data_IF_887975703854
#
_entry.id   IF_887975703854
#
_cell.length_a   1.000
_cell.length_b   1.000
_cell.length_c   1.000
_cell.angle_alpha   90.00
_cell.angle_beta   90.00
_cell.angle_gamma   90.00
#
_symmetry.space_group_name_H-M   'P 1'
#
loop_
_entity.id
_entity.type
_entity.pdbx_description
1 polymer ?
#
# COMPACT_ATOMS: atom_id res chain seq x y z
N UNK A 1 9.51 -10.95 -12.63
CA UNK A 1 10.46 -11.12 -12.08
C UNK A 1 11.32 -10.29 -11.24
N UNK A 2 11.72 -10.32 -10.02
CA UNK A 2 12.20 -9.34 -9.28
C UNK A 2 13.04 -8.11 -9.74
N UNK A 3 12.82 -7.23 -9.36
CA UNK A 3 13.98 -6.07 -9.55
C UNK A 3 14.46 -4.78 -8.02
N UNK A 4 15.02 -4.68 -7.66
CA UNK A 4 14.97 -4.08 -6.72
C UNK A 4 14.15 -2.36 -6.75
N UNK A 5 13.76 -2.29 -6.11
CA UNK A 5 12.49 -1.09 -5.92
C UNK A 5 13.37 0.19 -6.82
N UNK A 6 14.11 0.59 -6.12
CA UNK A 6 14.87 2.00 -6.20
C UNK A 6 14.93 1.90 -8.15
N UNK A 7 15.18 0.14 -8.71
CA UNK A 7 16.08 0.32 -10.32
C UNK A 7 14.55 0.69 -10.87
N UNK A 8 13.35 0.48 -10.53
CA UNK A 8 12.29 0.83 -11.29
C UNK A 8 11.86 2.10 -12.30
N UNK A 9 11.86 2.45 -13.16
CA UNK A 9 10.84 3.53 -13.11
C UNK A 9 9.57 4.20 -12.42
N UNK A 10 10.00 5.52 -12.81
CA UNK A 10 9.20 6.18 -11.75
C UNK A 10 7.58 6.49 -11.98
N UNK A 11 7.37 5.83 -13.30
CA UNK A 11 6.27 5.60 -14.16
C UNK A 11 5.18 4.36 -13.80
N UNK A 12 5.91 3.35 -13.02
CA UNK A 12 5.70 2.01 -12.55
C UNK A 12 4.54 2.60 -12.18
N UNK A 13 3.45 1.05 -12.12
CA UNK A 13 2.18 1.24 -11.38
C UNK A 13 2.59 0.56 -10.05
N UNK A 14 1.51 1.36 -9.39
CA UNK A 14 2.03 0.87 -7.83
C UNK A 14 0.51 -0.01 -7.32
N UNK A 15 0.60 -0.51 -6.30
CA UNK A 15 -0.40 -0.78 -5.41
C UNK A 15 -0.18 -0.66 -3.80
N UNK A 16 -0.52 -0.50 -3.48
CA UNK A 16 -0.37 -0.21 -1.60
C UNK A 16 -1.61 -0.96 -1.06
N UNK A 17 -1.77 -1.75 -0.43
CA UNK A 17 -2.25 -2.56 0.75
C UNK A 17 -1.75 -2.29 2.31
N UNK A 18 -2.87 -1.59 2.75
CA UNK A 18 -2.51 -1.08 4.14
C UNK A 18 -3.26 -2.07 5.25
N UNK A 19 -2.69 -2.84 6.24
CA UNK A 19 -3.15 -3.16 7.26
C UNK A 19 -4.27 -2.68 8.35
N UNK A 20 -5.62 -3.02 8.25
CA UNK A 20 -5.81 -2.62 9.68
C UNK A 20 -5.24 -2.41 11.12
N UNK A 21 -4.45 -3.74 11.31
CA UNK A 21 -3.25 -3.52 12.64
C UNK A 21 -1.95 -3.66 11.84
N UNK A 22 -0.89 -3.51 13.04
CA UNK A 22 0.24 -3.81 12.83
C UNK A 22 0.56 -5.38 12.58
N UNK A 23 1.21 -5.70 11.52
CA UNK A 23 2.19 -6.91 11.63
C UNK A 23 3.21 -7.02 12.75
N UNK A 24 3.01 -8.51 13.24
CA UNK A 24 4.82 -8.78 14.11
C UNK A 24 5.85 -8.65 13.01
N UNK A 25 6.61 -8.44 13.82
CA UNK A 25 7.64 -9.65 12.79
C UNK A 25 8.35 -10.36 12.25
N UNK A 26 7.48 -11.67 13.04
CA UNK A 26 7.64 -12.81 12.12
C UNK A 26 5.98 -13.03 11.14
N UNK A 27 5.37 -11.73 11.28
CA UNK A 27 4.54 -11.48 10.44
C UNK A 27 4.66 -11.11 9.28
N UNK A 28 5.69 -10.37 9.57
CA UNK A 28 6.70 -9.14 8.03
C UNK A 28 7.66 -10.07 7.75
N UNK A 29 8.54 -11.26 7.98
CA UNK A 29 9.43 -12.28 7.38
C UNK A 29 8.53 -12.80 6.98
N UNK A 30 7.21 -13.55 7.11
CA UNK A 30 6.58 -14.52 6.32
C UNK A 30 5.83 -13.86 5.15
N UNK A 31 5.03 -12.93 5.36
CA UNK A 31 4.87 -11.70 4.17
C UNK A 31 5.68 -11.75 3.07
N UNK A 32 6.83 -11.34 3.58
CA UNK A 32 8.54 -11.16 2.78
C UNK A 32 8.07 -12.08 2.02
N UNK A 33 8.27 -13.17 2.67
CA UNK A 33 8.87 -14.76 2.08
C UNK A 33 7.75 -15.23 1.14
N UNK A 34 6.75 -15.04 1.27
CA UNK A 34 5.21 -15.59 0.27
C UNK A 34 5.20 -14.30 -0.70
N UNK A 35 5.14 -12.91 -0.71
CA UNK A 35 5.62 -12.02 -1.69
C UNK A 35 6.96 -12.39 -2.38
N UNK A 36 8.21 -11.94 -2.15
CA UNK A 36 9.32 -12.67 -3.08
C UNK A 36 8.73 -13.95 -3.74
N UNK A 37 8.13 -15.25 -3.27
CA UNK A 37 7.95 -16.24 -3.95
C UNK A 37 6.59 -15.67 -5.31
N UNK A 38 5.79 -15.16 -4.42
CA UNK A 38 4.32 -14.34 -5.82
C UNK A 38 5.18 -14.22 -6.84
N UNK A 39 5.56 -12.80 -6.60
CA UNK A 39 6.23 -11.84 -7.70
C UNK A 39 7.35 -12.80 -8.63
N UNK A 40 7.90 -13.82 -8.17
CA UNK A 40 8.52 -14.36 -9.12
C UNK A 40 8.12 -15.28 -9.99
N UNK A 41 6.51 -15.60 -9.91
CA UNK A 41 5.85 -16.84 -10.63
C UNK A 41 5.08 -15.65 -11.29
N UNK A 42 4.28 -14.38 -10.80
CA UNK A 42 3.65 -13.39 -11.31
C UNK A 42 3.77 -12.96 -12.95
N UNK A 43 2.82 -13.16 -13.67
CA UNK A 43 2.86 -12.87 -15.18
C UNK A 43 1.42 -12.56 -15.87
N UNK A 44 1.97 -11.96 -16.72
CA UNK A 44 0.38 -11.48 -17.40
C UNK A 44 0.69 -12.39 -19.19
N UNK A 45 -0.65 -13.00 -19.30
CA UNK A 45 -0.40 -14.00 -20.53
C UNK A 45 0.57 -14.08 -20.73
N UNK A 46 1.57 -14.89 -19.62
CA UNK A 46 2.42 -16.09 -19.49
C UNK A 46 3.96 -15.13 -19.76
N UNK A 47 3.55 -13.57 -20.08
CA UNK A 47 5.28 -13.20 -20.16
C UNK A 47 5.35 -12.45 -18.30
N UNK A 48 5.99 -12.59 -17.92
CA UNK A 48 6.51 -12.54 -16.07
C UNK A 48 6.80 -10.87 -16.01
N UNK A 49 5.75 -10.31 -15.32
CA UNK A 49 5.84 -8.99 -14.95
C UNK A 49 7.36 -8.42 -14.42
N UNK A 50 7.77 -7.27 -14.71
CA UNK A 50 9.12 -6.59 -13.79
C UNK A 50 8.73 -5.94 -12.66
N UNK A 51 8.79 -6.48 -12.05
CA UNK A 51 8.41 -5.97 -10.38
C UNK A 51 8.90 -5.82 -9.31
N UNK A 52 8.72 -5.20 -8.19
CA UNK A 52 9.29 -5.11 -6.89
C UNK A 52 8.06 -4.58 -5.62
N UNK A 53 8.67 -4.97 -4.91
CA UNK A 53 7.81 -4.94 -3.42
C UNK A 53 8.55 -4.00 -2.51
N UNK A 54 7.75 -3.22 -1.38
CA UNK A 54 8.39 -2.36 -0.05
C UNK A 54 7.25 -3.19 1.24
N UNK A 55 7.87 -3.24 1.84
CA UNK A 55 7.17 -3.72 3.26
C UNK A 55 7.88 -2.78 4.36
N UNK A 56 6.22 -1.39 4.72
CA UNK A 56 6.68 -0.18 5.37
C UNK A 56 5.63 -0.32 6.76
N UNK A 57 6.36 -0.04 7.74
CA UNK A 57 6.06 0.38 8.65
C UNK A 57 5.40 -0.71 9.70
N UNK A 58 5.51 -1.51 9.49
CA UNK A 58 5.17 -3.04 9.63
C UNK A 58 3.60 -2.94 9.25
N UNK A 59 2.94 -2.47 8.23
CA UNK A 59 1.80 -2.26 7.79
C UNK A 59 1.37 -2.35 6.53
N UNK A 60 2.12 -1.70 5.65
CA UNK A 60 1.55 -1.42 4.26
C UNK A 60 2.37 -3.01 3.60
N UNK A 61 1.44 -2.84 2.97
CA UNK A 61 2.49 -3.99 1.45
C UNK A 61 2.48 -2.82 0.13
N UNK A 62 3.47 -2.80 -0.32
CA UNK A 62 3.73 -2.07 -1.37
C UNK A 62 4.28 -3.15 -2.79
N UNK A 63 3.42 -3.15 -3.67
CA UNK A 63 3.72 -3.58 -5.01
C UNK A 63 4.05 -2.54 -6.10
N UNK A 64 5.21 -3.07 -6.83
CA UNK A 64 5.47 -1.66 -7.89
C UNK A 64 5.13 -2.71 -9.07
N UNK A 65 4.87 -2.53 -10.25
CA UNK A 65 5.19 -3.05 -11.82
C UNK A 65 5.46 -2.09 -13.07
N UNK A 66 6.47 -2.27 -13.32
CA UNK A 66 7.16 -1.67 -14.75
C UNK A 66 5.80 -1.93 -15.68
N UNK A 67 5.51 -0.91 -15.86
CA UNK A 67 4.51 -1.14 -17.66
C UNK A 67 4.98 -1.04 -18.71
N UNK A 68 6.10 -0.56 -18.99
CA UNK A 68 6.83 -0.20 -20.01
C UNK A 68 7.09 -1.91 -20.55
N UNK A 69 7.58 -2.91 -19.77
CA UNK A 69 8.29 -3.88 -20.30
C UNK A 69 6.60 -5.00 -20.19
N UNK A 70 5.95 -5.01 -19.71
CA UNK A 70 5.05 -5.73 -19.72
C UNK A 70 3.58 -5.41 -18.60
N UNK A 71 2.86 -4.27 -19.15
CA UNK A 71 1.57 -3.99 -18.42
C UNK A 71 0.85 -5.65 -17.69
N UNK A 72 0.40 -5.17 -16.99
CA UNK A 72 -0.39 -5.89 -16.29
C UNK A 72 -1.75 -5.95 -16.53
N UNK A 73 -2.07 -7.19 -16.77
CA UNK A 73 -3.82 -7.34 -17.07
C UNK A 73 -4.51 -7.90 -16.40
N UNK A 74 -5.88 -7.95 -16.64
CA UNK A 74 -6.78 -8.80 -15.65
C UNK A 74 -6.80 -9.59 -14.58
N UNK A 75 -6.18 -10.77 -15.48
CA UNK A 75 -5.99 -12.05 -14.91
C UNK A 75 -4.86 -11.92 -13.72
N UNK A 76 -3.70 -11.03 -14.44
CA UNK A 76 -2.48 -11.15 -13.39
C UNK A 76 -3.13 -9.88 -12.22
N UNK A 77 -3.61 -8.93 -12.51
CA UNK A 77 -3.98 -8.41 -11.21
C UNK A 77 -5.46 -9.14 -10.17
N UNK A 78 -6.22 -10.22 -11.01
CA UNK A 78 -7.03 -10.63 -10.25
C UNK A 78 -6.07 -11.85 -9.06
N UNK A 79 -4.99 -12.40 -10.07
CA UNK A 79 -3.50 -13.29 -8.93
C UNK A 79 -3.39 -12.42 -8.01
N UNK A 80 -3.12 -11.37 -8.08
CA UNK A 80 -2.62 -10.24 -7.01
C UNK A 80 -3.05 -10.06 -6.08
N UNK A 81 -4.86 -9.71 -6.04
CA UNK A 81 -5.71 -9.52 -5.56
C UNK A 81 -5.76 -11.08 -4.50
N UNK A 82 -6.03 -11.63 -5.14
CA UNK A 82 -5.92 -13.39 -4.59
C UNK A 82 -5.08 -13.55 -3.52
N UNK A 83 -3.95 -13.04 -3.86
CA UNK A 83 -2.66 -13.28 -3.20
C UNK A 83 -2.89 -12.63 -2.16
N UNK A 84 -3.20 -11.30 -2.00
CA UNK A 84 -3.75 -10.80 -1.06
C UNK A 84 -4.74 -10.91 -0.22
N UNK A 85 -5.82 -11.42 -0.68
CA UNK A 85 -6.68 -11.70 0.02
C UNK A 85 -6.25 -13.52 0.79
N UNK A 86 -5.69 -13.95 0.38
CA UNK A 86 -4.48 -15.10 1.12
C UNK A 86 -3.97 -14.81 2.62
N UNK A 87 -3.33 -13.56 2.26
CA UNK A 87 -2.92 -12.83 4.02
C UNK A 87 -3.49 -12.31 4.75
N UNK A 88 -4.85 -11.58 4.03
CA UNK A 88 -6.13 -11.78 4.94
C UNK A 88 -7.14 -12.57 5.76
N UNK A 89 -6.60 -13.78 5.19
CA UNK A 89 -7.28 -14.99 6.15
C UNK A 89 -6.33 -14.89 6.70
N UNK A 90 -4.91 -15.50 6.38
CA UNK A 90 -4.01 -16.16 6.90
C UNK A 90 -3.81 -15.29 8.44
N UNK A 91 -3.24 -13.70 8.47
CA UNK A 91 -3.41 -13.04 9.16
C UNK A 91 -4.26 -12.40 9.76
N UNK A 92 -5.85 -12.90 9.47
CA UNK A 92 -7.12 -12.26 10.32
C UNK A 92 -6.81 -10.63 9.70
N UNK A 93 -7.04 -10.21 9.18
CA UNK A 93 -6.51 -8.55 8.74
C UNK A 93 -7.48 -8.34 6.94
N UNK A 94 -7.58 -6.97 7.48
CA UNK A 94 -8.17 -6.26 6.12
C UNK A 94 -6.92 -5.62 5.83
N UNK A 95 -6.69 -5.51 4.32
CA UNK A 95 -5.78 -5.31 3.37
C UNK A 95 -6.38 -4.83 1.88
N UNK A 96 -7.67 -5.02 1.48
CA UNK A 96 -8.07 -4.37 0.37
C UNK A 96 -8.83 -3.41 0.86
N UNK A 97 -9.02 -2.71 2.23
CA UNK A 97 -9.72 -1.80 2.15
C UNK A 97 -9.16 -0.50 2.42
N UNK A 98 -8.68 0.66 1.04
CA UNK A 98 -8.36 1.80 0.86
C UNK A 98 -9.12 2.73 1.47
N UNK A 99 -10.00 2.84 2.70
CA UNK A 99 -10.39 4.06 2.69
C UNK A 99 -10.18 4.33 4.11
N UNK A 100 -9.62 3.57 4.57
CA UNK A 100 -9.37 3.49 6.44
C UNK A 100 -8.30 4.41 5.95
N UNK A 101 -7.98 5.21 7.42
CA UNK A 101 -6.86 6.25 7.39
C UNK A 101 -6.00 5.96 8.52
N UNK A 102 -4.47 5.41 7.96
CA UNK A 102 -3.38 5.74 8.64
C UNK A 102 -3.07 7.08 8.67
N UNK A 103 -2.08 8.00 9.77
CA UNK A 103 -1.65 8.95 9.95
C UNK A 103 -0.55 9.09 10.72
N UNK A 104 0.05 10.08 10.92
CA UNK A 104 1.04 10.41 12.36
C UNK A 104 0.42 10.75 13.20
N UNK A 105 0.58 10.65 14.83
CA UNK A 105 0.54 10.96 15.48
C UNK A 105 1.66 11.32 16.22
N UNK A 106 2.73 12.37 16.12
CA UNK A 106 3.76 12.76 16.61
C UNK A 106 4.83 11.76 15.65
N UNK A 107 5.46 10.63 17.04
CA UNK A 107 6.78 9.86 16.05
C UNK A 107 5.65 8.18 16.37
N UNK A 108 4.42 8.53 15.81
CA UNK A 108 3.83 6.63 16.30
C UNK A 108 2.48 7.29 14.84
N UNK A 109 2.91 5.96 14.11
CA UNK A 109 1.46 5.53 13.50
C UNK A 109 -0.01 5.16 13.63
N UNK A 110 -0.74 6.01 13.60
CA UNK A 110 -1.82 5.81 14.15
C UNK A 110 -2.85 5.12 13.05
N UNK A 111 -3.93 3.90 13.24
CA UNK A 111 -5.01 3.12 12.42
C UNK A 111 -6.23 3.96 12.70
N UNK A 112 -7.34 4.58 11.65
CA UNK A 112 -8.55 4.54 12.06
C UNK A 112 -9.77 4.38 11.21
N UNK A 113 -10.04 3.80 11.13
CA UNK A 113 -11.82 3.64 10.69
C UNK A 113 -12.18 5.10 9.53
N UNK A 114 -12.28 5.14 8.42
CA UNK A 114 -12.89 6.76 7.70
C UNK A 114 -13.78 7.38 9.01
N UNK A 115 -14.77 6.56 9.25
CA UNK A 115 -15.86 7.18 10.00
C UNK A 115 -15.38 7.75 11.76
N UNK A 116 -14.53 7.68 12.00
CA UNK A 116 -13.80 7.61 13.49
C UNK A 116 -12.92 8.74 13.16
N UNK A 117 -11.89 8.78 12.32
CA UNK A 117 -11.20 9.74 11.56
C UNK A 117 -11.98 11.24 11.48
N UNK A 118 -13.08 11.16 10.95
CA UNK A 118 -14.01 11.84 10.69
C UNK A 118 -14.62 12.72 11.94
N UNK A 119 -14.74 12.05 12.96
CA UNK A 119 -14.82 12.47 14.35
C UNK A 119 -13.74 13.15 14.55
N UNK A 120 -12.86 12.64 14.85
CA UNK A 120 -11.22 12.95 15.26
C UNK A 120 -10.89 14.57 14.41
N UNK A 121 -11.01 14.68 13.06
CA UNK A 121 -11.14 15.93 12.10
C UNK A 121 -12.10 17.24 13.10
N UNK A 122 -13.32 17.02 13.73
CA UNK A 122 -14.33 17.60 14.09
C UNK A 122 -14.19 18.02 15.77
N UNK A 123 -13.75 16.91 16.78
CA UNK A 123 -13.17 17.07 17.68
C UNK A 123 -11.47 18.00 17.75
N UNK A 124 -10.84 18.38 16.27
CA UNK A 124 -9.64 19.01 16.28
C UNK A 124 -8.89 18.24 17.02
N UNK A 125 -9.25 16.71 17.25
CA UNK A 125 -7.74 15.63 17.26
C UNK A 125 -6.80 15.48 16.01
N UNK A 126 -6.94 15.83 15.21
CA UNK A 126 -6.42 15.88 13.85
C UNK A 126 -6.55 17.60 13.19
N UNK A 127 -5.23 18.09 12.57
CA UNK A 127 -5.85 18.67 11.43
C UNK A 127 -5.20 18.96 10.03
N UNK A 128 -5.30 19.97 9.42
CA UNK A 128 -4.77 19.78 8.10
C UNK A 128 -3.71 19.43 7.61
N UNK A 129 -2.73 19.85 8.80
CA UNK A 129 -1.08 19.79 8.54
C UNK A 129 -0.56 18.07 8.97
N UNK A 130 -1.92 17.05 9.53
CA UNK A 130 -1.62 15.93 10.08
C UNK A 130 -0.74 15.47 8.78
N UNK A 131 0.42 14.65 8.90
CA UNK A 131 0.56 13.51 7.95
C UNK A 131 -0.07 12.56 7.86
N UNK A 132 -0.79 12.02 6.78
CA UNK A 132 -1.83 11.28 6.04
C UNK A 132 -1.11 9.85 5.13
N UNK A 133 -1.37 9.00 5.20
CA UNK A 133 -0.59 7.78 4.46
C UNK A 133 -1.79 7.90 2.95
N UNK A 134 -1.59 8.41 2.03
CA UNK A 134 -2.29 8.25 0.20
C UNK A 134 -1.90 7.05 -0.20
N UNK A 135 -2.75 6.30 0.17
CA UNK A 135 -2.70 5.05 -0.79
C UNK A 135 -3.39 4.61 -2.09
N UNK A 136 -3.54 5.76 -2.52
CA UNK A 136 -4.36 6.35 -3.60
C UNK A 136 -3.60 6.96 -4.76
N UNK A 137 -2.15 6.98 -4.19
CA UNK A 137 -1.08 7.21 -5.68
C UNK A 137 -1.08 6.06 -7.03
N UNK A 138 -0.47 6.70 -7.83
CA UNK A 138 -0.51 5.26 -8.80
C UNK A 138 0.32 4.57 -9.47
N UNK A 139 1.98 5.70 -9.41
CA UNK A 139 3.03 5.38 -9.87
C UNK A 139 4.48 6.02 -8.55
N UNK A 140 5.34 4.90 -8.85
CA UNK A 140 6.70 5.50 -7.80
C UNK A 140 6.31 6.87 -7.81
N UNK A 141 6.50 7.91 -8.71
CA UNK A 141 6.99 9.08 -8.68
C UNK A 141 5.50 9.63 -7.69
N UNK A 142 4.42 9.23 -7.87
CA UNK A 142 3.51 10.10 -7.05
C UNK A 142 3.60 9.09 -5.51
N UNK A 143 4.18 8.11 -5.62
CA UNK A 143 4.63 7.11 -3.76
C UNK A 143 5.46 8.10 -3.35
N UNK A 144 7.00 8.18 -3.94
CA UNK A 144 7.55 9.14 -3.53
C UNK A 144 7.62 10.57 -2.98
N UNK A 145 6.79 11.59 -3.93
CA UNK A 145 6.41 12.74 -3.56
C UNK A 145 5.12 12.94 -2.53
N UNK A 146 3.99 12.08 -2.63
CA UNK A 146 2.71 12.20 -2.11
C UNK A 146 2.24 11.52 -1.21
N UNK A 147 3.08 9.93 -0.64
CA UNK A 147 2.45 9.06 -0.05
C UNK A 147 2.22 9.36 1.17
N UNK A 148 3.41 10.03 1.62
CA UNK A 148 3.35 10.61 3.56
C UNK A 148 3.46 11.97 2.80
N UNK A 149 1.79 12.55 3.37
CA UNK A 149 1.76 14.05 3.15
C UNK A 149 0.88 14.75 4.06
N UNK A 150 1.06 15.89 4.24
CA UNK A 150 0.18 16.37 4.74
C UNK A 150 -1.60 16.28 4.28
N UNK A 151 -2.90 16.22 5.85
CA UNK A 151 -4.16 15.70 5.01
C UNK A 151 -4.46 16.64 4.18
N UNK A 152 -4.41 18.22 4.10
CA UNK A 152 -4.56 19.11 3.29
C UNK A 152 -4.60 18.78 1.60
N UNK A 153 -3.33 18.30 1.54
CA UNK A 153 -2.89 17.75 -0.03
C UNK A 153 -2.91 17.08 -0.58
N UNK A 154 -3.58 16.07 0.17
CA UNK A 154 -4.34 14.40 0.02
C UNK A 154 -6.07 14.76 -0.44
N UNK A 155 -6.39 13.91 -0.48
CA UNK A 155 -7.84 13.44 -0.84
C UNK A 155 -8.30 13.52 0.55
N UNK A 156 -7.67 13.12 1.93
CA UNK A 156 -8.15 13.83 2.85
C UNK A 156 -8.87 15.19 3.26
N UNK A 157 -8.07 15.81 2.34
CA UNK A 157 -8.39 17.82 2.56
C UNK A 157 -9.86 18.02 2.70
N UNK A 158 -11.01 16.92 1.86
CA UNK A 158 -12.27 17.08 2.04
C UNK A 158 -13.58 17.56 3.23
N UNK A 159 -12.50 16.32 4.43
CA UNK A 159 -13.16 16.61 6.25
C UNK A 159 -12.78 17.66 6.98
N UNK A 160 -12.16 18.65 6.38
CA UNK A 160 -11.12 19.89 7.27
C UNK A 160 -12.33 20.65 6.61
#
# INVERSE_FOLDING_TARGET
MYQAFDSLPEESKIWIYQSNRKFSDTEMIEIETALQAFLKEWAAHGTSLESSYLLKYNRFIIIAVNQEVQAATGCSIDSSVEFIQSLEKKYSVDLLDKMNVTFKLGEHIAYKPLLDFKKMVKDKAVTENTIVFNNLVNNIQEFNESWEVPAADSWHSRFF
#
